data_IF_103234198244
#
_entry.id   IF_103234198244
#
_cell.length_a   1.000
_cell.length_b   1.000
_cell.length_c   1.000
_cell.angle_alpha   90.00
_cell.angle_beta   90.00
_cell.angle_gamma   90.00
#
_symmetry.space_group_name_H-M   'P 1'
#
loop_
_entity.id
_entity.type
_entity.pdbx_description
1 polymer ?
#
# COMPACT_ATOMS: atom_id res chain seq x y z
N UNK A 1 10.56 -26.21 1.38
CA UNK A 1 9.46 -25.17 2.02
C UNK A 1 8.63 -25.02 2.87
N UNK A 2 8.27 -26.14 3.25
CA UNK A 2 7.28 -25.72 4.74
C UNK A 2 7.75 -25.08 5.66
N UNK A 3 9.05 -25.80 6.31
CA UNK A 3 9.95 -25.09 7.12
C UNK A 3 10.23 -23.63 7.10
N UNK A 4 10.75 -23.08 5.99
CA UNK A 4 10.87 -21.33 5.68
C UNK A 4 9.34 -20.91 6.00
N UNK A 5 8.11 -21.31 5.20
CA UNK A 5 6.91 -20.46 5.02
C UNK A 5 6.15 -20.56 6.56
N UNK A 6 6.88 -21.84 7.50
CA UNK A 6 6.41 -21.40 8.99
C UNK A 6 7.06 -20.93 9.71
N UNK A 7 8.69 -20.77 9.48
CA UNK A 7 9.47 -19.24 10.32
C UNK A 7 9.02 -18.31 9.75
N UNK A 8 8.57 -18.23 8.65
CA UNK A 8 8.25 -16.32 8.56
C UNK A 8 7.00 -15.89 8.59
N UNK A 9 5.58 -16.77 9.13
CA UNK A 9 4.36 -16.68 9.17
C UNK A 9 4.48 -16.46 10.57
N UNK A 10 5.07 -17.39 11.95
CA UNK A 10 5.38 -17.05 12.46
C UNK A 10 6.47 -16.26 13.50
N UNK A 11 7.05 -15.57 12.73
CA UNK A 11 8.40 -14.45 13.22
C UNK A 11 7.66 -13.81 14.73
N UNK A 12 8.37 -13.79 15.22
CA UNK A 12 7.99 -13.02 16.84
C UNK A 12 6.75 -13.16 17.47
N UNK A 13 6.36 -14.25 16.81
CA UNK A 13 4.90 -15.32 17.94
C UNK A 13 5.57 -15.89 19.09
N UNK A 14 5.52 -15.59 20.03
CA UNK A 14 5.70 -16.82 21.64
C UNK A 14 4.64 -17.60 21.45
N UNK A 15 4.54 -18.98 20.66
CA UNK A 15 3.65 -19.92 21.20
C UNK A 15 2.17 -19.88 20.59
N UNK A 16 2.11 -21.48 20.49
CA UNK A 16 0.21 -21.18 19.79
C UNK A 16 -0.91 -20.71 20.44
N UNK A 17 -1.12 -20.30 20.75
CA UNK A 17 -2.46 -19.28 21.35
C UNK A 17 -3.34 -19.25 19.84
N UNK A 18 -4.80 -19.35 20.31
CA UNK A 18 -5.70 -19.38 19.74
C UNK A 18 -6.03 -17.63 18.97
N UNK A 19 -4.62 -16.90 19.34
CA UNK A 19 -5.43 -15.31 19.32
C UNK A 19 -5.64 -14.45 18.62
N UNK A 20 -6.76 -13.77 18.47
CA UNK A 20 -7.17 -13.14 17.42
C UNK A 20 -5.63 -12.05 16.45
N UNK A 21 -4.85 -11.96 17.60
CA UNK A 21 -3.30 -10.75 17.53
C UNK A 21 -2.73 -11.94 16.89
N UNK A 22 -2.50 -12.74 17.58
CA UNK A 22 -1.62 -13.59 16.67
C UNK A 22 -1.77 -14.25 15.27
N UNK A 23 -2.76 -14.60 14.43
CA UNK A 23 -3.32 -14.12 13.83
C UNK A 23 -3.45 -12.77 12.37
N UNK A 24 -3.64 -11.90 12.90
CA UNK A 24 -3.21 -10.78 12.58
C UNK A 24 -1.55 -10.60 12.42
N UNK A 25 -1.23 -10.95 13.20
CA UNK A 25 0.67 -10.96 12.76
C UNK A 25 1.36 -11.76 12.22
N UNK A 26 0.35 -13.15 12.18
CA UNK A 26 0.98 -13.91 10.99
C UNK A 26 0.73 -13.63 9.69
N UNK A 27 -0.71 -12.79 9.66
CA UNK A 27 -1.13 -12.24 8.05
C UNK A 27 0.25 -11.14 7.85
N UNK A 28 0.26 -10.41 8.55
CA UNK A 28 1.11 -9.03 8.47
C UNK A 28 1.97 -9.90 7.61
N UNK A 29 2.98 -10.80 8.37
CA UNK A 29 4.20 -11.08 8.30
C UNK A 29 4.46 -11.90 7.01
N UNK A 30 2.79 -12.72 6.15
CA UNK A 30 2.62 -13.24 5.37
C UNK A 30 2.79 -12.38 3.99
N UNK A 31 1.98 -11.07 4.08
CA UNK A 31 2.12 -9.63 3.35
C UNK A 31 3.58 -9.20 3.31
N UNK A 32 4.01 -8.81 4.21
CA UNK A 32 5.49 -8.42 3.99
C UNK A 32 6.17 -9.36 3.99
N UNK A 33 6.35 -10.31 3.56
CA UNK A 33 7.15 -11.65 2.46
C UNK A 33 6.87 -11.41 1.42
N UNK A 34 5.00 -11.26 0.83
CA UNK A 34 5.14 -11.21 -0.40
C UNK A 34 5.62 -9.92 -1.06
N UNK A 35 5.01 -8.62 -0.22
CA UNK A 35 5.62 -7.67 -0.55
C UNK A 35 7.50 -7.39 -0.86
N UNK A 36 8.17 -7.80 -0.06
CA UNK A 36 9.34 -7.85 -0.09
C UNK A 36 10.35 -8.84 -1.21
N UNK A 37 9.22 -10.21 -1.56
CA UNK A 37 9.73 -10.98 -2.70
C UNK A 37 8.94 -10.46 -4.45
N UNK A 38 7.90 -9.70 -4.40
CA UNK A 38 7.87 -8.76 -5.39
C UNK A 38 8.93 -7.57 -5.34
N UNK A 39 9.23 -7.02 -4.37
CA UNK A 39 10.04 -5.90 -4.88
C UNK A 39 11.33 -6.25 -4.68
N UNK A 40 11.93 -6.85 -4.26
CA UNK A 40 12.84 -7.42 -4.76
C UNK A 40 13.30 -7.77 -6.22
N UNK A 41 12.04 -8.85 -6.89
CA UNK A 41 12.15 -9.31 -7.69
C UNK A 41 11.82 -8.40 -8.80
N UNK A 42 11.25 -7.17 -8.63
CA UNK A 42 11.24 -5.92 -9.78
C UNK A 42 12.42 -5.11 -9.34
N UNK A 43 13.28 -5.05 -8.01
CA UNK A 43 14.70 -4.20 -8.41
C UNK A 43 15.65 -5.35 -9.03
N UNK A 44 15.22 -6.24 -9.29
CA UNK A 44 16.20 -7.47 -10.28
C UNK A 44 15.93 -7.13 -11.58
N UNK A 45 15.12 -6.85 -11.80
CA UNK A 45 14.45 -6.70 -13.45
C UNK A 45 14.68 -5.04 -13.96
N UNK A 46 14.37 -4.03 -12.99
CA UNK A 46 14.89 -3.32 -13.01
C UNK A 46 16.30 -3.01 -13.01
N UNK A 47 17.22 -3.62 -12.41
CA UNK A 47 18.71 -3.76 -12.52
C UNK A 47 19.19 -4.06 -14.04
N UNK A 48 18.64 -5.26 -14.04
CA UNK A 48 18.77 -6.05 -15.26
C UNK A 48 18.60 -5.15 -16.51
N UNK A 49 17.39 -4.36 -16.80
CA UNK A 49 17.17 -3.66 -17.67
C UNK A 49 18.17 -2.45 -17.79
N UNK A 50 18.36 -1.91 -16.89
CA UNK A 50 19.46 -0.76 -16.74
C UNK A 50 20.36 -1.15 -17.19
N UNK A 51 21.00 -2.08 -16.77
CA UNK A 51 22.73 -2.56 -17.35
C UNK A 51 22.85 -3.11 -18.85
N UNK A 52 21.64 -3.12 -19.78
CA UNK A 52 21.56 -3.70 -20.74
C UNK A 52 21.12 -2.36 -21.63
N UNK A 53 20.71 -1.11 -20.97
CA UNK A 53 20.36 0.21 -21.81
C UNK A 53 20.62 1.58 -21.36
N UNK A 54 22.35 0.92 -20.77
CA UNK A 54 22.96 2.58 -20.05
C UNK A 54 21.89 3.51 -18.96
N UNK A 55 21.08 3.01 -18.90
CA UNK A 55 20.05 4.22 -18.29
C UNK A 55 20.62 4.49 -17.13
N UNK A 56 20.10 5.64 -16.80
CA UNK A 56 20.42 6.65 -15.18
C UNK A 56 19.40 6.16 -14.42
N UNK A 57 19.91 6.02 -13.18
CA UNK A 57 18.96 5.44 -11.71
C UNK A 57 18.00 6.82 -11.58
N UNK A 58 17.07 6.28 -12.03
CA UNK A 58 15.32 7.01 -11.99
C UNK A 58 14.86 6.99 -10.84
N UNK A 59 13.93 7.91 -10.43
CA UNK A 59 13.46 8.01 -8.82
C UNK A 59 12.59 6.84 -8.82
N UNK A 60 12.00 6.12 -10.18
CA UNK A 60 11.35 4.91 -9.87
C UNK A 60 12.68 3.70 -8.97
N UNK A 61 13.69 3.60 -9.54
CA UNK A 61 14.17 2.70 -9.23
C UNK A 61 14.71 3.43 -7.26
N UNK A 62 14.94 4.26 -7.24
CA UNK A 62 15.27 5.07 -5.41
C UNK A 62 13.89 4.27 -4.95
N UNK A 63 12.71 4.50 -5.16
CA UNK A 63 11.32 4.03 -4.59
C UNK A 63 11.49 3.00 -4.10
N UNK A 64 11.67 2.19 -4.95
CA UNK A 64 11.48 0.43 -5.15
C UNK A 64 12.32 0.00 -3.99
N UNK A 65 14.20 0.79 -3.82
CA UNK A 65 14.76 0.11 -2.88
C UNK A 65 14.61 0.68 -1.56
N UNK A 66 14.12 2.00 -1.54
CA UNK A 66 13.52 2.86 -0.17
C UNK A 66 12.50 1.26 0.43
N UNK A 67 11.63 1.19 -0.63
CA UNK A 67 10.63 -0.04 0.11
C UNK A 67 10.94 -1.51 0.17
N UNK A 68 11.98 -1.58 -0.11
CA UNK A 68 12.70 -3.29 0.15
C UNK A 68 13.13 -2.92 1.30
N UNK A 69 13.89 -1.48 1.86
CA UNK A 69 14.71 -0.89 2.96
C UNK A 69 13.68 -1.74 4.06
N UNK A 70 12.87 -0.77 4.08
CA UNK A 70 11.57 -0.71 4.72
C UNK A 70 10.61 -2.40 5.16
N UNK A 71 10.60 -2.66 4.04
CA UNK A 71 9.95 -4.32 4.42
C UNK A 71 11.26 -5.13 4.74
N UNK A 72 12.41 -5.06 4.91
CA UNK A 72 13.52 -5.79 5.63
C UNK A 72 13.60 -5.27 6.74
N UNK A 73 13.54 -4.15 7.18
CA UNK A 73 13.16 -3.32 8.37
C UNK A 73 11.70 -3.96 9.08
N UNK A 74 10.92 -4.46 8.78
CA UNK A 74 9.87 -4.72 8.94
C UNK A 74 10.07 -5.87 9.52
N UNK A 75 10.33 -7.01 8.61
CA UNK A 75 10.73 -8.67 9.75
C UNK A 75 12.22 -8.51 11.05
N UNK A 76 12.77 -7.02 10.46
CA UNK A 76 13.38 -7.19 11.96
C UNK A 76 12.73 -6.34 13.24
N UNK A 77 11.61 -5.66 13.10
CA UNK A 77 10.78 -5.56 13.78
C UNK A 77 9.53 -6.20 14.21
N UNK A 78 9.13 -7.38 13.25
CA UNK A 78 8.57 -8.42 13.82
C UNK A 78 9.34 -9.32 14.47
N UNK A 79 10.66 -9.47 14.30
CA UNK A 79 11.45 -10.38 15.28
C UNK A 79 11.67 -9.86 16.64
N UNK A 80 11.37 -8.38 16.91
CA UNK A 80 11.62 -7.59 18.15
C UNK A 80 10.10 -7.57 18.71
N UNK A 81 9.26 -8.11 18.20
CA UNK A 81 8.14 -8.88 18.73
C UNK A 81 7.40 -7.14 18.83
N UNK A 82 7.55 -6.32 18.09
CA UNK A 82 7.20 -5.23 17.58
C UNK A 82 5.94 -4.29 16.73
N UNK A 83 5.12 -5.25 17.38
CA UNK A 83 4.16 -6.15 15.99
C UNK A 83 3.39 -4.66 15.31
N UNK A 84 3.01 -3.83 16.67
CA UNK A 84 2.53 -2.09 15.89
C UNK A 84 2.90 -1.96 14.91
N UNK A 85 4.33 -1.67 15.22
CA UNK A 85 5.62 -1.11 14.20
C UNK A 85 5.09 -1.50 13.11
N UNK A 86 5.36 -3.01 12.93
CA UNK A 86 5.31 -3.54 11.57
C UNK A 86 4.11 -3.42 10.67
N UNK A 87 2.48 -3.30 11.40
CA UNK A 87 0.93 -3.20 10.96
C UNK A 87 1.52 -1.96 10.47
N UNK A 88 1.69 -1.15 11.05
CA UNK A 88 2.05 0.85 10.71
C UNK A 88 2.54 1.03 9.53
N UNK A 89 3.86 0.17 9.55
CA UNK A 89 5.04 -0.12 8.74
C UNK A 89 4.29 -0.50 6.73
N UNK A 90 3.71 -1.50 7.59
CA UNK A 90 2.46 -2.16 5.81
C UNK A 90 2.28 -1.44 5.35
N UNK A 91 0.98 -0.10 6.36
CA UNK A 91 -0.01 0.92 5.90
C UNK A 91 0.45 2.16 5.49
N UNK A 92 1.56 2.56 5.98
CA UNK A 92 1.62 3.87 5.80
C UNK A 92 2.75 4.46 5.07
N UNK A 93 4.04 3.75 4.91
CA UNK A 93 5.35 3.78 4.42
C UNK A 93 5.26 3.70 3.02
N UNK A 94 4.11 2.47 2.56
CA UNK A 94 4.34 1.84 1.22
C UNK A 94 3.47 3.36 0.09
N UNK A 95 2.34 3.89 0.85
CA UNK A 95 1.58 4.50 0.03
C UNK A 95 2.71 5.97 0.24
N UNK A 96 3.00 6.34 0.95
CA UNK A 96 3.90 7.57 1.13
C UNK A 96 5.31 7.51 0.10
N UNK A 97 5.39 6.53 0.43
CA UNK A 97 7.28 6.53 -0.58
C UNK A 97 6.67 6.11 -1.89
N UNK A 98 5.84 4.95 -2.01
CA UNK A 98 5.78 4.33 -3.31
C UNK A 98 4.88 5.42 -4.16
N UNK A 99 3.54 5.81 -3.27
CA UNK A 99 2.76 6.52 -4.79
C UNK A 99 2.63 8.18 -4.25
N UNK A 100 2.62 8.60 -2.75
CA UNK A 100 2.27 9.96 -2.31
C UNK A 100 3.42 10.59 -2.67
N UNK A 101 4.89 10.58 -2.77
CA UNK A 101 5.95 11.51 -2.53
C UNK A 101 6.61 11.96 -3.94
N UNK A 102 6.28 10.65 -5.26
CA UNK A 102 6.38 11.15 -6.39
C UNK A 102 5.39 12.32 -6.88
N UNK A 103 4.53 12.12 -6.27
CA UNK A 103 3.42 13.47 -6.54
C UNK A 103 4.02 14.79 -5.86
N UNK A 104 4.03 14.86 -4.73
CA UNK A 104 4.62 15.68 -4.12
C UNK A 104 5.67 16.04 -4.97
N UNK A 105 6.72 15.53 -5.67
CA UNK A 105 7.90 16.25 -6.20
C UNK A 105 7.54 16.06 -7.97
N UNK A 106 6.07 16.22 -8.49
CA UNK A 106 5.75 16.87 -9.62
C UNK A 106 6.17 15.58 -10.32
N UNK A 107 6.57 14.28 -10.16
CA UNK A 107 6.21 13.29 -11.09
C UNK A 107 4.74 12.25 -11.06
N UNK A 108 3.86 13.57 -11.88
CA UNK A 108 2.41 12.81 -12.28
C UNK A 108 2.74 12.57 -13.60
N UNK A 109 1.85 11.97 -14.20
CA UNK A 109 1.63 11.41 -15.64
C UNK A 109 0.32 11.35 -16.13
N UNK A 110 -0.33 11.52 -17.16
CA UNK A 110 -1.69 11.60 -17.75
C UNK A 110 -2.68 10.26 -16.95
N UNK A 111 -1.88 8.90 -17.41
CA UNK A 111 -2.17 7.71 -16.92
C UNK A 111 -2.53 7.66 -14.85
N UNK A 112 -1.75 8.29 -14.61
CA UNK A 112 -1.92 8.42 -13.08
C UNK A 112 -3.38 8.55 -12.32
N UNK A 113 -3.96 9.60 -13.47
CA UNK A 113 -5.40 10.07 -13.16
C UNK A 113 -6.46 9.07 -13.10
N UNK A 114 -6.64 7.80 -13.68
CA UNK A 114 -7.12 6.66 -13.74
C UNK A 114 -6.70 5.84 -12.81
N UNK A 115 -5.54 5.93 -12.86
CA UNK A 115 -5.18 4.59 -11.93
C UNK A 115 -4.52 4.89 -10.42
N UNK A 116 -4.89 5.75 -10.03
CA UNK A 116 -4.35 6.51 -9.04
C UNK A 116 -5.73 5.95 -8.11
N UNK A 117 -7.06 6.21 -7.79
CA UNK A 117 -8.16 6.00 -7.31
C UNK A 117 -7.55 4.65 -6.77
N UNK A 118 -7.56 3.76 -8.49
CA UNK A 118 -7.62 2.00 -8.37
C UNK A 118 -6.21 1.54 -7.15
N UNK A 119 -5.24 2.41 -7.65
CA UNK A 119 -3.90 1.65 -6.34
C UNK A 119 -4.50 2.36 -5.28
N UNK A 120 -5.26 3.19 -4.65
CA UNK A 120 -5.63 3.59 -3.45
C UNK A 120 -6.65 2.52 -2.68
N UNK A 121 -7.74 2.12 -3.93
CA UNK A 121 -9.07 1.05 -3.32
C UNK A 121 -7.97 -0.36 -3.22
N UNK A 122 -7.07 -0.30 -3.93
CA UNK A 122 -5.89 -1.77 -3.67
C UNK A 122 -5.08 -1.58 -2.40
N UNK A 123 -4.20 -0.39 -2.04
CA UNK A 123 -3.70 -0.46 -0.80
C UNK A 123 -4.73 -0.35 0.52
N UNK A 124 -5.86 0.05 0.48
CA UNK A 124 -6.75 0.29 1.28
C UNK A 124 -6.65 -1.48 2.48
N UNK A 125 -7.17 -2.47 1.49
CA UNK A 125 -7.44 -4.00 1.93
C UNK A 125 -5.98 -4.05 2.87
N UNK A 126 -4.92 -3.33 3.14
CA UNK A 126 -3.78 -3.71 3.78
C UNK A 126 -3.74 -3.55 5.23
N UNK A 127 -4.72 -2.30 5.52
CA UNK A 127 -5.23 -2.21 7.21
C UNK A 127 -6.30 -3.23 7.22
N UNK A 128 -7.25 -3.41 6.52
CA UNK A 128 -8.47 -4.45 6.75
C UNK A 128 -7.61 -6.15 6.92
N UNK A 129 -6.40 -6.25 6.07
CA UNK A 129 -6.10 -7.92 6.31
C UNK A 129 -4.90 -7.43 7.59
N UNK A 130 -4.74 -7.00 8.21
CA UNK A 130 -3.57 -6.41 9.48
C UNK A 130 -4.08 -5.82 10.23
N UNK A 131 -4.90 -5.34 10.39
CA UNK A 131 -5.65 -4.46 11.55
C UNK A 131 -7.20 -5.20 11.65
N UNK A 132 -7.36 -6.13 13.06
CA UNK A 132 -8.92 -6.16 12.56
C UNK A 132 -9.74 -5.02 12.85
N UNK A 133 -10.78 -6.11 12.08
CA UNK A 133 -11.42 -4.91 11.53
C UNK A 133 -12.99 -5.15 12.13
N UNK A 134 -12.54 -3.84 14.09
CA UNK A 134 -13.30 -3.80 14.42
C UNK A 134 -13.31 -2.53 15.13
N UNK A 135 -14.70 -1.85 15.05
CA UNK A 135 -15.08 -0.25 15.20
C UNK A 135 -14.20 0.42 16.41
N UNK A 136 -14.15 -0.34 17.71
CA UNK A 136 -13.17 -0.08 18.62
C UNK A 136 -12.11 -0.05 18.46
N UNK A 137 -10.88 -0.25 17.30
CA UNK A 137 -9.67 -0.72 17.06
C UNK A 137 -9.34 1.04 16.37
N UNK A 138 -8.76 1.42 16.62
CA UNK A 138 -8.71 2.96 17.02
C UNK A 138 -7.60 3.21 15.47
N UNK A 139 -6.85 2.45 15.43
CA UNK A 139 -5.61 2.42 14.82
C UNK A 139 -6.34 1.46 12.91
N UNK A 140 -7.24 0.91 13.39
CA UNK A 140 -7.94 0.64 12.06
C UNK A 140 -9.12 1.57 11.04
N UNK A 141 -9.67 2.42 11.84
CA UNK A 141 -10.26 3.90 11.75
C UNK A 141 -10.04 4.52 11.30
N UNK A 142 -8.86 4.88 11.69
CA UNK A 142 -7.36 5.93 11.13
C UNK A 142 -7.13 5.61 9.76
N UNK A 143 -6.95 4.63 9.59
CA UNK A 143 -6.42 3.63 8.10
C UNK A 143 -7.11 4.05 7.16
N UNK A 144 -8.48 3.67 7.60
CA UNK A 144 -9.36 3.79 6.37
C UNK A 144 -9.75 5.03 6.45
N UNK A 145 -10.06 5.86 7.09
CA UNK A 145 -10.30 7.77 7.19
C UNK A 145 -9.25 7.63 6.01
N UNK A 146 -8.02 7.97 6.56
CA UNK A 146 -6.78 8.44 5.69
C UNK A 146 -6.98 8.00 4.16
N UNK A 147 -6.85 6.58 4.14
CA UNK A 147 -7.68 5.93 2.23
C UNK A 147 -8.85 6.67 1.59
N UNK A 148 -9.68 6.90 2.82
CA UNK A 148 -11.06 7.77 2.01
C UNK A 148 -10.43 9.20 1.99
N UNK A 149 -9.74 9.87 3.02
CA UNK A 149 -9.05 11.14 2.39
C UNK A 149 -8.52 11.59 1.29
N UNK A 150 -7.57 10.22 1.04
CA UNK A 150 -6.61 10.08 -0.32
C UNK A 150 -7.03 9.79 -1.08
N UNK A 151 -8.38 9.18 -1.24
CA UNK A 151 -9.19 8.85 -2.22
C UNK A 151 -9.84 10.01 -2.76
N UNK A 152 -10.58 10.73 -1.76
CA UNK A 152 -11.44 12.06 -2.36
C UNK A 152 -10.36 12.74 -2.93
N UNK A 153 -8.98 13.16 -2.31
CA UNK A 153 -8.17 14.12 -2.56
C UNK A 153 -7.19 14.07 -3.32
N UNK A 154 -6.98 12.44 -3.93
CA UNK A 154 -5.93 12.40 -5.38
C UNK A 154 -5.78 13.30 -6.66
N UNK A 155 -7.06 13.66 -6.94
CA UNK A 155 -6.95 14.01 -8.25
C UNK A 155 -6.58 15.37 -8.14
N UNK A 156 -7.25 16.25 -6.82
CA UNK A 156 -6.57 17.69 -6.17
C UNK A 156 -5.46 17.56 -6.20
N UNK A 157 -4.28 16.50 -5.93
CA UNK A 157 -3.02 16.36 -5.43
C UNK A 157 -2.44 16.29 -6.89
N UNK A 158 -2.69 15.22 -7.69
CA UNK A 158 -2.29 15.21 -9.23
C UNK A 158 -2.33 16.87 -9.88
N UNK A 159 -3.30 17.27 -9.73
CA UNK A 159 -3.74 18.59 -10.94
C UNK A 159 -2.53 19.61 -9.87
N UNK A 160 -2.47 19.79 -8.87
CA UNK A 160 -1.85 20.78 -7.81
C UNK A 160 -0.04 20.92 -8.47
N UNK A 161 0.28 19.15 -8.48
CA UNK A 161 2.03 19.25 -8.49
C UNK A 161 2.09 18.79 -9.68
N UNK A 162 0.70 18.56 -10.41
CA UNK A 162 1.60 18.12 -12.31
C UNK A 162 1.92 19.40 -12.94
N UNK A 163 3.03 19.30 -12.96
CA UNK A 163 4.32 20.08 -13.89
C UNK A 163 3.99 20.47 -15.10
N UNK A 164 3.42 19.78 -15.96
CA UNK A 164 2.00 19.82 -17.41
C UNK A 164 1.35 20.71 -17.23
N UNK A 165 0.73 21.22 -17.77
CA UNK A 165 -1.08 21.66 -18.15
C UNK A 165 -1.09 19.91 -18.35
N UNK A 166 -1.56 18.84 -18.12
CA UNK A 166 -1.93 17.73 -18.13
C UNK A 166 -3.44 18.12 -19.11
N UNK A 167 -3.67 17.84 -20.27
CA UNK A 167 -5.29 17.63 -20.71
C UNK A 167 -5.60 16.88 -19.64
N UNK A 168 -6.36 17.12 -18.89
CA UNK A 168 -7.55 15.95 -18.34
C UNK A 168 -8.43 15.90 -19.78
N UNK A 169 -7.93 14.52 -20.37
CA UNK A 169 -8.47 13.95 -21.75
C UNK A 169 -10.27 14.29 -21.00
N UNK A 170 -10.79 15.43 -22.21
CA UNK A 170 -12.08 16.55 -21.82
C UNK A 170 -13.10 15.34 -21.74
N UNK A 171 -13.30 13.71 -21.83
CA UNK A 171 -13.71 13.00 -21.69
C UNK A 171 -13.91 12.31 -19.92
N UNK A 172 -12.53 12.94 -19.64
CA UNK A 172 -12.68 12.64 -17.65
C UNK A 172 -13.19 13.77 -16.79
N UNK A 173 -12.89 14.89 -17.82
CA UNK A 173 -13.83 16.29 -17.26
C UNK A 173 -15.36 16.43 -16.84
N UNK A 174 -15.71 15.85 -17.68
CA UNK A 174 -17.33 15.30 -18.24
C UNK A 174 -18.01 14.63 -17.76
N UNK A 175 -17.14 13.64 -17.26
CA UNK A 175 -17.75 11.86 -16.14
C UNK A 175 -16.66 12.12 -15.13
N UNK A 176 -16.13 13.54 -14.49
CA UNK A 176 -15.46 13.01 -13.35
C UNK A 176 -16.38 13.46 -12.17
N UNK A 177 -17.27 13.43 -11.95
CA UNK A 177 -18.06 13.29 -10.66
C UNK A 177 -18.70 11.66 -11.16
N UNK A 178 -19.21 11.32 -11.99
CA UNK A 178 -19.62 10.03 -12.03
C UNK A 178 -18.05 8.67 -11.72
N UNK A 179 -17.47 8.99 -11.93
CA UNK A 179 -15.62 8.19 -11.76
C UNK A 179 -15.67 8.36 -10.40
N UNK A 180 -15.73 9.50 -9.65
CA UNK A 180 -15.38 9.86 -8.22
C UNK A 180 -16.09 8.80 -7.83
N UNK A 181 -17.67 9.08 -7.90
CA UNK A 181 -18.92 9.00 -6.73
C UNK A 181 -18.80 7.33 -7.06
N UNK A 182 -18.14 6.94 -8.08
CA UNK A 182 -17.63 5.50 -7.97
C UNK A 182 -17.71 4.85 -7.69
N UNK A 183 -15.97 5.48 -7.75
CA UNK A 183 -14.83 4.88 -6.71
C UNK A 183 -15.11 4.70 -5.32
N UNK A 184 -15.85 5.83 -5.07
CA UNK A 184 -16.27 6.53 -3.46
C UNK A 184 -17.23 5.07 -3.42
N UNK A 185 -18.31 5.12 -3.72
CA UNK A 185 -18.95 3.87 -4.11
C UNK A 185 -18.52 2.60 -3.52
N UNK A 186 -17.48 1.77 -4.49
CA UNK A 186 -16.85 0.65 -4.59
C UNK A 186 -16.25 0.54 -3.21
N UNK A 187 -15.02 1.72 -3.12
CA UNK A 187 -14.61 1.93 -1.71
C UNK A 187 -15.54 1.60 -0.17
N UNK A 188 -16.43 2.43 0.05
CA UNK A 188 -17.65 2.43 0.88
C UNK A 188 -18.12 0.78 0.74
N UNK A 189 -18.31 0.70 -0.28
CA UNK A 189 -19.24 -0.92 -0.37
C UNK A 189 -18.33 -2.14 0.20
N UNK A 190 -16.72 -2.18 -0.56
CA UNK A 190 -16.34 -3.10 -0.53
C UNK A 190 -15.89 -3.43 1.06
N UNK A 191 -15.50 -2.02 1.75
CA UNK A 191 -14.84 -1.70 2.98
C UNK A 191 -16.25 -2.04 4.23
N UNK A 192 -17.45 -1.75 3.98
CA UNK A 192 -19.01 -2.35 4.55
C UNK A 192 -18.88 -3.57 4.65
N UNK A 193 -18.74 -3.97 3.46
CA UNK A 193 -18.77 -5.57 3.51
C UNK A 193 -17.74 -6.19 4.25
N UNK A 194 -16.85 -6.20 4.18
CA UNK A 194 -15.80 -7.00 4.67
C UNK A 194 -16.04 -6.48 6.63
N UNK A 195 -16.33 -5.23 6.47
CA UNK A 195 -16.57 -5.22 7.95
C UNK A 195 -17.53 -5.87 8.54
N UNK A 196 -19.15 -6.18 7.85
CA UNK A 196 -19.90 -6.76 8.28
C UNK A 196 -20.00 -8.43 8.16
N UNK A 197 -19.15 -8.45 7.73
CA UNK A 197 -18.68 -9.86 7.03
C UNK A 197 -17.03 -10.30 8.24
N UNK A 198 -16.48 -10.15 8.95
CA UNK A 198 -15.62 -9.85 9.87
C UNK A 198 -16.32 -9.80 11.40
N UNK A 199 -17.48 -9.37 11.89
CA UNK A 199 -17.79 -9.29 12.85
C UNK A 199 -19.38 -10.23 13.02
#
# INVERSE_FOLDING_TARGET
MKKLWHKISYLGISHKNNDPEARNTMVANRLNFAFVAVLLLLNILTTIIRETSDGPYTIHTKKLLALLIIGLANFYFSHKHLHQVTKFNLVYPPVFIGYLLPILFGHVQEFDFIVSPLIILTLSFVPQLTLAPKLSNKPYVISLSFFFVLMVSIDNLLTYFGTQAYYIPGNIENFWAYYKTSCMAVFIMTHSTIFTCAT
#
